data_IF_075217781072
#
_entry.id   IF_075217781072
#
_cell.length_a   1.000
_cell.length_b   1.000
_cell.length_c   1.000
_cell.angle_alpha   90.00
_cell.angle_beta   90.00
_cell.angle_gamma   90.00
#
_symmetry.space_group_name_H-M   'P 1'
#
loop_
_entity.id
_entity.type
_entity.pdbx_description
1 polymer ?
#
# COMPACT_ATOMS: atom_id res chain seq x y z
N UNK A 1 -2.87 -29.48 -13.70
CA UNK A 1 -2.09 -28.56 -13.48
C UNK A 1 -2.63 -27.68 -12.99
N UNK A 2 -3.29 -27.55 -11.56
CA UNK A 2 -4.07 -27.10 -10.70
C UNK A 2 -4.12 -27.02 -9.46
N UNK A 3 -2.67 -27.16 -8.97
CA UNK A 3 -2.19 -26.96 -7.46
C UNK A 3 -0.57 -26.38 -7.40
N UNK A 4 -0.53 -25.63 -8.12
CA UNK A 4 0.76 -24.57 -7.48
C UNK A 4 1.20 -23.49 -6.85
N UNK A 5 0.04 -23.34 -5.78
CA UNK A 5 -0.41 -22.86 -4.59
C UNK A 5 -0.17 -22.91 -3.31
N UNK A 6 0.45 -23.94 -3.03
CA UNK A 6 0.29 -24.59 -1.91
C UNK A 6 0.67 -22.89 -0.67
N UNK A 7 0.04 -22.68 0.07
CA UNK A 7 0.28 -21.29 0.58
C UNK A 7 0.04 -22.38 2.03
N UNK A 8 1.47 -21.69 2.99
CA UNK A 8 1.60 -22.74 4.31
C UNK A 8 1.01 -21.14 5.28
N UNK A 9 0.06 -21.50 6.12
CA UNK A 9 -0.22 -21.00 7.12
C UNK A 9 0.25 -21.07 8.32
N UNK A 10 1.57 -22.05 8.61
CA UNK A 10 2.34 -22.21 9.69
C UNK A 10 3.20 -21.15 9.41
N UNK A 11 3.53 -19.63 10.30
CA UNK A 11 4.71 -18.79 10.39
C UNK A 11 5.83 -20.12 10.83
N UNK A 12 6.91 -19.15 11.41
CA UNK A 12 7.63 -19.82 12.16
C UNK A 12 6.96 -19.98 13.77
N UNK A 13 6.33 -20.54 14.49
CA UNK A 13 5.87 -19.73 15.72
C UNK A 13 4.97 -21.08 16.43
N UNK A 14 4.64 -21.56 15.34
CA UNK A 14 2.86 -22.58 15.81
C UNK A 14 3.66 -24.22 14.60
N UNK A 15 3.68 -25.15 14.96
CA UNK A 15 3.63 -26.52 14.31
C UNK A 15 2.65 -26.89 13.89
N UNK A 16 1.10 -26.34 14.31
CA UNK A 16 -0.32 -26.61 14.44
C UNK A 16 -0.63 -25.14 13.75
N UNK A 17 -1.48 -25.77 12.22
CA UNK A 17 -2.89 -25.16 12.56
C UNK A 17 -3.92 -25.52 12.70
N UNK A 18 -4.46 -24.97 13.55
CA UNK A 18 -6.10 -25.33 14.47
C UNK A 18 -6.75 -24.66 13.58
N UNK A 19 -7.62 -25.66 12.71
CA UNK A 19 -8.35 -25.82 11.87
C UNK A 19 -9.57 -25.64 12.59
N UNK A 20 -10.45 -24.50 12.43
CA UNK A 20 -12.06 -24.61 13.00
C UNK A 20 -13.01 -25.39 12.27
N UNK A 21 -13.67 -26.49 12.83
CA UNK A 21 -14.28 -27.26 12.28
C UNK A 21 -15.70 -26.27 11.18
N UNK A 22 -15.67 -26.64 9.63
CA UNK A 22 -16.73 -25.94 9.00
C UNK A 22 -18.07 -27.10 9.05
N UNK A 23 -19.25 -27.26 9.76
CA UNK A 23 -20.00 -28.29 10.25
C UNK A 23 -20.93 -28.59 8.48
N UNK A 24 -20.77 -27.30 7.59
CA UNK A 24 -22.00 -27.65 6.83
C UNK A 24 -21.41 -27.41 5.26
N UNK A 25 -19.65 -27.50 4.84
CA UNK A 25 -19.18 -27.37 3.48
C UNK A 25 -17.53 -27.77 3.67
N UNK A 26 -17.19 -28.71 2.80
CA UNK A 26 -15.64 -29.08 2.59
C UNK A 26 -14.83 -27.98 1.95
N UNK A 27 -15.95 -26.79 1.30
CA UNK A 27 -15.04 -25.92 0.59
C UNK A 27 -14.95 -24.44 1.33
N UNK A 28 -15.00 -24.71 3.02
CA UNK A 28 -15.24 -23.45 3.91
C UNK A 28 -13.71 -24.10 4.71
N UNK A 29 -13.05 -22.77 4.37
CA UNK A 29 -11.67 -23.22 5.80
C UNK A 29 -12.00 -21.95 6.83
N UNK A 30 -12.08 -23.03 7.57
CA UNK A 30 -12.09 -21.94 9.15
C UNK A 30 -10.56 -21.98 9.80
N UNK A 31 -10.20 -20.93 10.27
CA UNK A 31 -9.23 -20.42 10.75
C UNK A 31 -8.80 -19.27 11.97
N UNK A 32 -8.23 -18.96 12.58
CA UNK A 32 -8.39 -17.88 13.69
C UNK A 32 -7.44 -16.95 13.58
N UNK A 33 -7.42 -15.83 13.61
CA UNK A 33 -7.08 -14.25 13.76
C UNK A 33 -7.49 -13.53 14.26
N UNK A 34 -6.89 -11.56 13.69
CA UNK A 34 -7.26 -11.02 14.48
C UNK A 34 -7.38 -10.04 12.81
N UNK A 35 -8.76 -10.19 13.43
CA UNK A 35 -9.23 -8.06 11.98
C UNK A 35 -8.68 -7.36 12.90
N UNK A 36 -7.81 -6.84 12.08
CA UNK A 36 -6.64 -5.53 12.30
C UNK A 36 -7.60 -4.27 12.26
N UNK A 37 -8.04 -3.89 11.18
CA UNK A 37 -8.47 -2.68 10.52
C UNK A 37 -9.30 -2.57 9.13
N UNK A 38 -10.32 -1.72 8.97
CA UNK A 38 -10.52 -1.96 7.84
C UNK A 38 -10.01 -1.17 6.57
N UNK A 39 -9.55 -1.60 5.67
CA UNK A 39 -8.88 -0.45 4.20
C UNK A 39 -10.26 0.55 4.02
N UNK A 40 -9.63 1.53 4.40
CA UNK A 40 -10.51 3.45 4.01
C UNK A 40 -10.24 3.71 2.45
N UNK A 41 -8.77 3.20 1.99
CA UNK A 41 -8.45 3.90 0.38
C UNK A 41 -7.06 2.93 0.47
N UNK A 42 -7.06 3.23 -1.41
CA UNK A 42 -6.23 2.63 -1.74
C UNK A 42 -5.64 3.23 -2.96
N UNK A 43 -4.53 3.25 -2.93
CA UNK A 43 -3.73 4.08 -4.10
C UNK A 43 -3.59 3.52 -5.31
N UNK A 44 -3.00 3.66 -6.41
CA UNK A 44 -2.41 3.40 -8.12
C UNK A 44 -1.65 1.62 -7.55
N UNK A 45 -1.87 0.82 -8.34
CA UNK A 45 -1.30 -0.42 -8.64
C UNK A 45 -0.01 0.49 -9.18
N UNK A 46 1.25 -0.45 -8.69
CA UNK A 46 2.63 -0.43 -8.80
C UNK A 46 2.38 -0.98 -9.86
N UNK A 47 2.66 -1.19 -11.67
CA UNK A 47 3.23 -1.73 -12.67
C UNK A 47 4.72 -1.99 -12.91
N UNK A 48 4.92 -2.76 -13.39
CA UNK A 48 6.35 -2.95 -13.81
C UNK A 48 6.39 -2.65 -15.69
N UNK A 49 5.45 -2.75 -16.06
CA UNK A 49 5.22 -2.00 -17.71
C UNK A 49 5.31 -0.82 -18.01
N UNK A 50 5.81 0.65 -16.87
CA UNK A 50 6.27 1.65 -16.61
C UNK A 50 7.28 2.20 -17.99
N UNK A 51 7.42 1.50 -18.71
CA UNK A 51 8.98 1.13 -19.71
C UNK A 51 10.19 2.19 -18.96
N UNK A 52 11.04 2.43 -19.96
CA UNK A 52 11.97 3.57 -19.39
C UNK A 52 11.65 4.97 -19.48
N UNK A 53 11.15 4.84 -20.35
CA UNK A 53 10.64 6.47 -20.99
C UNK A 53 9.41 7.39 -19.60
N UNK A 54 9.90 8.06 -18.92
CA UNK A 54 8.63 9.03 -18.23
C UNK A 54 8.41 8.56 -16.61
N UNK A 55 8.84 7.13 -16.08
CA UNK A 55 9.10 6.22 -15.08
C UNK A 55 9.30 7.02 -14.22
N UNK A 56 10.00 8.03 -14.01
CA UNK A 56 10.26 9.42 -13.13
C UNK A 56 9.15 9.79 -12.40
N UNK A 57 8.17 10.39 -13.36
CA UNK A 57 6.91 11.20 -12.97
C UNK A 57 5.76 10.25 -12.53
N UNK A 58 5.68 9.04 -12.71
CA UNK A 58 5.06 7.66 -12.24
C UNK A 58 5.30 7.19 -10.67
N UNK A 59 6.80 7.17 -10.73
CA UNK A 59 8.03 7.25 -9.10
C UNK A 59 7.38 8.32 -8.12
N UNK A 60 7.38 9.26 -8.88
CA UNK A 60 7.08 10.81 -7.76
C UNK A 60 5.66 10.69 -7.78
N UNK A 61 4.38 10.33 -8.84
CA UNK A 61 2.69 10.22 -8.34
C UNK A 61 2.68 9.61 -7.23
N UNK A 62 3.50 7.77 -7.20
CA UNK A 62 3.08 6.85 -6.72
C UNK A 62 3.83 7.59 -5.22
N UNK A 63 4.91 8.25 -5.29
CA UNK A 63 5.70 8.72 -3.73
C UNK A 63 4.25 9.44 -2.97
N UNK A 64 3.97 10.56 -4.30
CA UNK A 64 2.96 11.43 -3.73
C UNK A 64 2.00 10.43 -2.94
N UNK A 65 1.21 9.72 -3.52
CA UNK A 65 -0.15 9.18 -2.69
C UNK A 65 0.43 8.53 -1.48
N UNK A 66 2.04 7.97 -1.46
CA UNK A 66 1.75 7.48 0.18
C UNK A 66 2.19 8.30 1.00
N UNK A 67 2.80 9.52 0.55
CA UNK A 67 2.84 10.77 1.61
C UNK A 67 1.71 11.24 1.71
N UNK A 68 0.12 11.29 1.09
CA UNK A 68 -0.95 12.05 0.97
C UNK A 68 -1.92 11.19 2.43
N UNK A 69 -1.63 9.34 2.04
CA UNK A 69 -1.91 8.49 2.81
C UNK A 69 -1.17 8.89 4.42
N UNK A 70 0.20 8.84 4.48
CA UNK A 70 0.95 9.69 5.72
C UNK A 70 0.25 10.59 6.59
N UNK A 71 -0.28 11.36 5.43
CA UNK A 71 -0.36 13.01 6.45
C UNK A 71 -2.18 12.56 6.69
N UNK A 72 -3.22 11.56 6.12
CA UNK A 72 -4.35 11.12 6.53
C UNK A 72 -4.24 10.46 7.81
N UNK A 73 -2.73 9.64 7.69
CA UNK A 73 -2.67 8.33 9.05
C UNK A 73 -2.41 9.39 10.22
N UNK A 74 -1.86 10.55 10.18
CA UNK A 74 -1.68 11.12 11.50
C UNK A 74 -2.75 11.89 11.95
N UNK A 75 -3.94 12.16 11.06
CA UNK A 75 -4.94 12.63 11.60
C UNK A 75 -6.10 11.50 12.57
N UNK A 76 -5.64 10.42 12.01
CA UNK A 76 -6.56 9.39 12.76
C UNK A 76 -6.25 8.87 14.11
N UNK A 77 -4.99 9.56 14.34
CA UNK A 77 -4.63 9.26 16.23
C UNK A 77 -4.78 10.15 16.90
N UNK A 78 -5.01 11.53 16.31
CA UNK A 78 -5.71 12.90 17.49
C UNK A 78 -6.94 12.24 17.84
N UNK A 79 -7.89 11.93 17.07
CA UNK A 79 -9.60 11.65 17.67
C UNK A 79 -9.68 10.38 18.22
N UNK A 80 -8.34 9.60 18.84
CA UNK A 80 -8.95 8.68 19.70
C UNK A 80 -8.04 8.84 20.52
N UNK A 81 -7.55 9.73 20.94
CA UNK A 81 -6.71 10.69 22.17
C UNK A 81 -7.72 11.30 23.01
N UNK A 82 -9.08 12.12 22.40
CA UNK A 82 -9.55 13.00 22.87
C UNK A 82 -11.24 12.20 23.98
N UNK A 83 -11.32 10.82 23.60
CA UNK A 83 -12.26 10.26 24.30
C UNK A 83 -12.01 9.23 25.66
N UNK A 84 -11.02 9.30 26.29
CA UNK A 84 -10.41 8.56 26.69
C UNK A 84 -9.89 9.12 28.50
N UNK A 85 -10.83 10.35 29.12
CA UNK A 85 -10.62 10.95 30.28
C UNK A 85 -11.33 10.15 31.42
N UNK A 86 -11.27 8.84 31.57
CA UNK A 86 -11.39 7.47 32.18
C UNK A 86 -10.56 6.89 32.47
N UNK A 87 -9.90 7.32 33.90
CA UNK A 87 -9.00 7.25 34.47
C UNK A 87 -8.57 5.06 35.26
N UNK A 88 -9.03 4.75 33.29
CA UNK A 88 -8.48 3.50 33.86
C UNK A 88 -7.08 3.02 33.24
N UNK A 89 -6.16 2.50 34.20
CA UNK A 89 -5.07 2.28 33.91
C UNK A 89 -4.32 1.30 32.45
N UNK A 90 -5.81 1.00 31.35
CA UNK A 90 -5.62 0.27 29.87
C UNK A 90 -4.50 0.54 29.40
N UNK A 91 -3.77 -0.45 29.05
CA UNK A 91 -2.05 0.06 28.32
C UNK A 91 -2.46 0.37 26.94
N UNK A 92 -2.85 1.82 26.50
CA UNK A 92 -3.26 2.18 25.48
C UNK A 92 -1.53 1.82 24.43
N UNK A 93 -1.28 0.47 24.64
CA UNK A 93 0.25 0.76 23.49
C UNK A 93 -0.32 0.24 22.62
N UNK A 94 -1.62 0.45 22.08
CA UNK A 94 -2.58 -0.60 21.33
C UNK A 94 -2.20 0.32 19.41
N UNK A 95 -1.80 1.14 19.36
CA UNK A 95 -1.65 1.87 18.01
C UNK A 95 0.20 1.86 17.95
N UNK A 96 0.48 1.29 16.56
CA UNK A 96 1.71 1.11 16.39
C UNK A 96 2.52 2.49 15.91
N UNK A 97 2.49 3.53 15.76
CA UNK A 97 2.57 4.60 15.11
C UNK A 97 2.26 6.27 16.67
N UNK A 98 1.33 5.26 17.27
CA UNK A 98 1.13 6.62 18.76
C UNK A 98 2.63 6.41 19.80
N UNK A 99 2.87 5.19 20.10
CA UNK A 99 4.27 4.94 20.61
C UNK A 99 5.22 5.00 19.85
N UNK A 100 5.88 5.56 18.93
CA UNK A 100 6.77 5.69 17.63
C UNK A 100 6.47 6.71 16.38
N UNK A 101 5.99 8.03 16.59
CA UNK A 101 5.97 8.84 15.66
C UNK A 101 6.82 8.68 14.57
N UNK A 102 8.31 8.47 14.77
CA UNK A 102 9.37 8.02 13.87
C UNK A 102 9.44 7.12 12.92
N UNK A 103 8.46 5.88 13.58
CA UNK A 103 7.77 4.61 12.71
C UNK A 103 7.03 5.32 10.99
N UNK A 104 6.11 6.22 11.54
CA UNK A 104 5.72 6.36 10.70
C UNK A 104 5.46 7.16 9.34
N UNK A 105 6.61 7.70 10.09
CA UNK A 105 8.06 8.58 8.67
C UNK A 105 8.58 7.67 7.86
N UNK A 106 9.09 6.34 8.63
CA UNK A 106 9.55 5.14 7.87
C UNK A 106 8.88 4.32 6.77
N UNK A 107 7.14 4.15 7.24
CA UNK A 107 6.69 3.81 6.51
C UNK A 107 6.51 4.46 4.76
N UNK A 108 6.95 6.01 5.15
CA UNK A 108 7.17 6.36 3.67
C UNK A 108 7.89 6.02 2.96
N UNK A 109 9.24 5.45 3.38
CA UNK A 109 10.25 4.61 2.45
C UNK A 109 10.15 3.06 2.80
N UNK A 110 9.64 2.86 3.28
CA UNK A 110 9.38 1.02 3.79
C UNK A 110 8.31 0.44 2.76
N UNK A 111 7.31 1.09 2.66
CA UNK A 111 6.05 0.32 1.50
C UNK A 111 6.42 0.38 0.32
N UNK A 112 6.88 1.45 -0.17
CA UNK A 112 7.19 1.06 -1.92
C UNK A 112 8.18 -0.29 -2.30
N UNK A 113 9.35 -0.39 -1.22
CA UNK A 113 9.68 -1.73 -1.39
C UNK A 113 9.59 -3.22 -0.32
N UNK A 114 8.29 -3.18 0.29
CA UNK A 114 7.32 -4.36 1.12
C UNK A 114 8.07 -4.27 2.24
N UNK A 115 9.20 -3.32 2.71
CA UNK A 115 10.12 -3.32 3.88
C UNK A 115 11.16 -4.55 3.50
N UNK A 116 11.82 -4.79 1.73
CA UNK A 116 12.24 -5.48 1.45
C UNK A 116 14.03 -4.53 1.40
N UNK A 117 14.87 -5.95 1.94
CA UNK A 117 16.08 -5.12 1.74
C UNK A 117 16.89 -4.59 0.71
N UNK A 118 17.31 -2.74 1.15
CA UNK A 118 18.00 -2.26 0.04
C UNK A 118 19.88 -2.92 0.36
N UNK A 119 20.09 -3.36 -0.52
CA UNK A 119 21.67 -3.87 -0.90
C UNK A 119 22.05 -4.97 0.56
N UNK A 120 22.42 -6.49 -0.36
CA UNK A 120 23.78 -7.44 -0.08
C UNK A 120 23.23 -8.57 0.05
N UNK A 121 24.36 -9.81 -0.60
CA UNK A 121 23.74 -11.41 -0.27
C UNK A 121 23.76 -11.07 1.70
N UNK A 122 22.94 -12.40 1.77
CA UNK A 122 22.24 -12.51 2.77
C UNK A 122 22.72 -12.26 4.23
N UNK A 123 22.99 -11.08 4.80
CA UNK A 123 22.82 -10.69 6.32
C UNK A 123 21.58 -11.06 6.48
N UNK A 124 21.16 -12.25 6.95
CA UNK A 124 20.32 -12.45 8.10
C UNK A 124 19.38 -11.37 8.85
N UNK A 125 18.84 -10.25 8.69
CA UNK A 125 18.32 -9.12 9.42
C UNK A 125 17.99 -7.68 8.66
N UNK A 126 16.63 -7.51 9.47
CA UNK A 126 16.01 -5.90 9.09
C UNK A 126 16.91 -5.27 8.46
N UNK A 127 16.25 -4.75 7.31
CA UNK A 127 17.64 -3.22 6.70
C UNK A 127 17.13 -1.94 7.53
N UNK A 128 17.99 -0.96 8.50
CA UNK A 128 17.70 -0.02 9.39
C UNK A 128 17.82 1.31 8.46
N UNK A 129 16.94 1.70 8.93
CA UNK A 129 16.69 3.25 8.54
C UNK A 129 18.16 3.88 7.97
N UNK A 130 19.35 4.09 8.39
CA UNK A 130 20.49 4.28 8.25
C UNK A 130 21.08 3.37 6.68
N UNK A 131 20.64 2.52 6.23
CA UNK A 131 20.86 1.54 5.44
C UNK A 131 20.10 2.39 3.91
N UNK A 132 18.59 2.14 4.45
CA UNK A 132 17.38 2.61 3.12
C UNK A 132 17.50 4.42 3.25
N UNK A 133 17.58 4.80 3.96
CA UNK A 133 17.43 6.29 3.64
C UNK A 133 18.03 7.07 2.95
N UNK A 134 19.37 6.59 2.81
CA UNK A 134 20.56 7.78 2.28
C UNK A 134 20.39 7.01 0.44
N UNK A 135 19.78 5.65 0.03
CA UNK A 135 19.68 5.56 -1.09
C UNK A 135 18.48 6.07 -1.57
N UNK A 136 17.23 5.95 -0.59
CA UNK A 136 16.27 6.12 -0.84
C UNK A 136 16.24 8.58 -1.16
N UNK A 137 16.94 8.54 -0.73
CA UNK A 137 17.27 9.96 -0.87
C UNK A 137 17.45 10.61 -2.38
N UNK A 138 18.98 9.48 -2.75
CA UNK A 138 19.55 9.45 -4.09
C UNK A 138 18.19 9.18 -5.10
N UNK A 139 17.80 8.22 -5.06
CA UNK A 139 17.06 7.44 -5.77
C UNK A 139 15.73 9.18 -6.05
N UNK A 140 15.31 9.44 -4.90
CA UNK A 140 13.78 10.61 -5.41
C UNK A 140 14.95 11.88 -5.81
N UNK A 141 16.09 12.07 -5.19
CA UNK A 141 16.89 13.23 -6.19
C UNK A 141 17.18 13.42 -7.76
N UNK A 142 17.40 11.89 -8.18
CA UNK A 142 17.45 11.38 -9.43
C UNK A 142 15.59 11.47 -10.18
N UNK A 143 14.92 11.23 -9.76
CA UNK A 143 13.36 11.17 -10.24
C UNK A 143 13.25 12.65 -10.34
N UNK A 144 13.39 13.79 -9.77
CA UNK A 144 13.06 14.88 -9.41
C UNK A 144 14.02 15.89 -10.53
N UNK A 145 15.12 15.31 -10.44
CA UNK A 145 16.21 15.57 -11.56
C UNK A 145 15.42 15.61 -13.00
N UNK A 146 15.40 14.33 -13.46
CA UNK A 146 14.63 13.97 -14.48
C UNK A 146 13.51 14.40 -14.71
N UNK A 147 11.89 14.95 -13.87
CA UNK A 147 11.18 15.48 -14.23
C UNK A 147 11.71 16.88 -14.38
N UNK A 148 12.59 17.91 -14.06
CA UNK A 148 12.83 19.28 -14.25
C UNK A 148 13.18 19.21 -15.68
N UNK A 149 13.93 17.97 -16.01
CA UNK A 149 14.60 18.28 -17.54
C UNK A 149 13.55 17.77 -18.62
N UNK A 150 12.17 17.02 -17.97
CA UNK A 150 11.13 17.03 -18.86
C UNK A 150 10.39 18.14 -19.23
N UNK A 151 10.37 18.91 -18.08
CA UNK A 151 9.29 20.52 -18.03
C UNK A 151 10.11 21.43 -18.87
N UNK A 152 11.53 21.57 -18.80
CA UNK A 152 12.32 21.91 -19.96
C UNK A 152 12.51 22.15 -21.12
N UNK A 153 12.03 20.84 -21.34
CA UNK A 153 12.07 20.01 -23.04
C UNK A 153 10.41 20.35 -23.29
N UNK A 154 9.75 20.23 -23.04
CA UNK A 154 7.63 20.60 -23.18
C UNK A 154 7.92 22.06 -23.14
N UNK A 155 8.52 22.79 -22.50
CA UNK A 155 8.70 24.08 -22.68
C UNK A 155 9.24 24.95 -23.55
N UNK A 156 10.07 24.43 -24.01
CA UNK A 156 11.22 24.09 -25.07
C UNK A 156 10.12 24.00 -26.86
N UNK A 157 9.59 23.10 -26.26
CA UNK A 157 8.47 22.36 -27.62
C UNK A 157 7.23 23.07 -27.45
N UNK A 158 6.78 23.91 -26.52
CA UNK A 158 5.81 24.89 -26.97
C UNK A 158 6.29 25.97 -27.73
N UNK A 159 7.33 26.89 -26.90
CA UNK A 159 8.10 27.90 -27.52
C UNK A 159 8.30 28.17 -29.05
N UNK A 160 9.22 26.98 -29.07
CA UNK A 160 9.24 26.80 -30.87
C UNK A 160 8.11 26.32 -31.69
N UNK A 161 6.63 25.64 -30.99
CA UNK A 161 5.64 25.77 -31.54
C UNK A 161 4.73 27.67 -31.63
N UNK A 162 4.92 28.02 -31.06
CA UNK A 162 4.55 29.41 -30.98
C UNK A 162 5.15 30.05 -31.88
N UNK A 163 6.29 30.33 -31.91
CA UNK A 163 7.40 30.99 -32.93
C UNK A 163 6.92 30.93 -34.34
N UNK A 164 6.55 29.27 -34.59
CA UNK A 164 6.96 28.79 -35.71
C UNK A 164 5.34 29.26 -36.33
N UNK A 165 3.57 29.06 -35.65
CA UNK A 165 2.62 29.57 -35.49
C UNK A 165 2.26 31.41 -36.01
N UNK A 166 3.78 32.05 -35.29
CA UNK A 166 3.56 33.20 -35.48
C UNK A 166 4.13 33.84 -36.90
N UNK A 167 5.47 33.42 -37.18
CA UNK A 167 6.13 33.24 -38.38
C UNK A 167 4.56 32.73 -40.21
N UNK A 168 3.97 31.44 -39.69
CA UNK A 168 2.85 31.18 -40.35
C UNK A 168 1.99 32.13 -40.71
N UNK A 169 1.46 33.21 -40.02
CA UNK A 169 0.16 34.13 -40.28
C UNK A 169 0.79 35.43 -40.64
N UNK A 170 2.89 35.64 -41.47
CA UNK A 170 3.06 36.39 -41.81
C UNK A 170 3.45 36.25 -43.61
N UNK A 171 3.54 34.70 -43.94
CA UNK A 171 3.36 34.56 -45.35
C UNK A 171 2.52 33.69 -45.89
N UNK A 172 1.30 34.06 -46.35
CA UNK A 172 -0.32 33.50 -46.59
C UNK A 172 -0.23 33.42 -48.20
N UNK A 173 1.21 32.46 -48.60
CA UNK A 173 1.07 32.04 -49.65
C UNK A 173 2.57 30.65 -49.89
N UNK A 174 2.22 29.28 -48.93
CA UNK A 174 3.30 28.32 -49.37
C UNK A 174 2.37 27.07 -48.70
N UNK A 175 2.81 26.32 -49.67
CA UNK A 175 3.15 24.34 -49.03
C UNK A 175 3.35 24.02 -47.60
N UNK A 176 2.95 23.38 -46.82
CA UNK A 176 3.32 22.72 -45.94
C UNK A 176 4.45 22.22 -45.53
N UNK A 177 5.49 22.87 -45.03
CA UNK A 177 7.12 21.74 -44.99
C UNK A 177 6.88 20.48 -44.30
N UNK A 178 7.01 19.29 -44.12
CA UNK A 178 6.94 18.37 -42.92
C UNK A 178 7.61 19.04 -41.46
N UNK A 179 6.51 18.32 -40.57
CA UNK A 179 7.03 18.83 -39.54
C UNK A 179 8.47 18.19 -38.99
N UNK A 180 9.71 19.41 -38.35
CA UNK A 180 10.77 18.62 -37.66
C UNK A 180 10.57 18.09 -37.11
N UNK A 181 11.50 16.38 -36.96
CA UNK A 181 11.23 15.30 -36.35
C UNK A 181 11.41 15.77 -34.78
N UNK A 182 10.44 15.07 -33.93
CA UNK A 182 10.35 15.42 -32.94
C UNK A 182 12.17 15.45 -32.08
N UNK A 183 12.36 16.32 -31.56
CA UNK A 183 13.39 16.57 -30.63
C UNK A 183 13.46 15.89 -29.47
N UNK A 184 13.56 14.52 -29.63
CA UNK A 184 13.87 13.69 -28.83
C UNK A 184 14.92 14.37 -27.73
N UNK A 185 15.21 13.64 -26.03
CA UNK A 185 16.03 13.93 -25.12
C UNK A 185 17.49 14.19 -26.52
N UNK A 186 18.05 14.67 -26.47
CA UNK A 186 19.96 14.31 -27.08
C UNK A 186 20.91 12.77 -26.83
N UNK A 187 20.94 12.05 -27.48
CA UNK A 187 21.45 11.00 -27.39
C UNK A 187 22.60 10.84 -26.11
N UNK A 188 23.02 12.15 -25.89
CA UNK A 188 23.92 12.38 -24.57
C UNK A 188 23.34 11.75 -23.61
N UNK A 189 22.27 12.89 -23.28
CA UNK A 189 21.46 13.05 -22.10
C UNK A 189 20.42 11.73 -21.55
N UNK A 190 20.01 10.45 -22.88
CA UNK A 190 19.54 9.33 -22.83
C UNK A 190 20.30 8.58 -22.39
N UNK A 191 21.88 8.36 -22.85
CA UNK A 191 22.69 7.63 -22.45
C UNK A 191 22.71 7.76 -21.00
N UNK A 192 23.36 9.08 -20.31
CA UNK A 192 23.57 9.70 -19.13
C UNK A 192 22.72 9.02 -17.98
N UNK A 193 21.08 8.96 -18.44
CA UNK A 193 19.46 8.74 -17.85
C UNK A 193 20.15 6.82 -17.95
N UNK A 194 20.12 6.27 -19.06
CA UNK A 194 20.12 5.00 -18.91
C UNK A 194 21.74 4.48 -18.09
N UNK A 195 22.58 4.85 -18.45
CA UNK A 195 24.00 4.39 -17.43
C UNK A 195 23.85 4.59 -15.81
N UNK A 196 23.05 5.65 -15.41
CA UNK A 196 22.32 6.09 -14.34
C UNK A 196 21.25 5.64 -13.86
N UNK A 197 20.72 4.89 -14.48
CA UNK A 197 19.14 3.68 -14.47
C UNK A 197 19.83 2.52 -14.38
N UNK A 198 20.58 2.23 -14.78
CA UNK A 198 21.55 0.68 -14.90
C UNK A 198 22.57 0.72 -13.07
N UNK A 199 23.24 1.85 -13.26
CA UNK A 199 23.99 1.80 -11.91
C UNK A 199 23.31 1.58 -11.22
N UNK A 200 21.69 2.08 -10.81
CA UNK A 200 21.06 2.13 -9.88
C UNK A 200 20.24 0.75 -9.92
N UNK A 201 19.97 0.46 -11.16
CA UNK A 201 19.79 -1.12 -10.88
C UNK A 201 20.55 -2.40 -10.63
N UNK A 202 21.54 -2.16 -11.11
CA UNK A 202 22.70 -2.99 -10.55
C UNK A 202 23.32 -2.93 -9.22
N UNK A 203 23.33 -2.05 -8.44
CA UNK A 203 23.68 -1.76 -6.87
C UNK A 203 22.28 -2.37 -5.93
N UNK A 204 21.32 -2.77 -6.71
CA UNK A 204 20.98 -3.80 -4.85
C UNK A 204 20.02 -2.62 -4.72
N UNK A 205 19.41 -1.53 -5.97
CA UNK A 205 18.92 -0.55 -5.59
C UNK A 205 17.30 -0.91 -4.94
N UNK A 206 16.98 0.37 -4.22
CA UNK A 206 15.32 0.87 -3.88
C UNK A 206 14.73 0.36 -5.00
N UNK A 207 14.99 0.37 -6.28
CA UNK A 207 13.79 0.66 -7.53
C UNK A 207 13.78 -0.81 -7.93
N UNK A 208 14.93 -1.44 -7.74
CA UNK A 208 15.22 -2.91 -7.74
C UNK A 208 14.07 -3.54 -6.88
N UNK A 209 13.74 -3.18 -5.50
CA UNK A 209 13.02 -3.67 -4.67
C UNK A 209 11.72 -3.28 -4.93
N UNK A 210 11.27 -2.06 -5.72
CA UNK A 210 10.07 -1.58 -6.03
C UNK A 210 9.14 -2.35 -6.84
N UNK A 211 10.50 -3.14 -7.87
CA UNK A 211 9.80 -3.86 -8.87
C UNK A 211 9.55 -5.12 -7.89
N UNK A 212 9.38 -5.54 -7.38
CA UNK A 212 8.81 -6.67 -6.94
C UNK A 212 7.68 -6.40 -6.16
N UNK A 213 7.34 -5.21 -6.15
CA UNK A 213 5.72 -5.00 -5.85
C UNK A 213 4.79 -4.90 -7.14
N UNK A 214 5.48 -5.32 -7.70
CA UNK A 214 4.66 -5.38 -9.47
C UNK A 214 3.23 -5.95 -9.07
N UNK A 215 2.14 -5.17 -9.17
CA UNK A 215 0.80 -5.60 -8.62
C UNK A 215 0.02 -5.07 -7.49
N UNK A 216 0.89 -4.63 -7.01
CA UNK A 216 0.51 -4.06 -5.21
C UNK A 216 0.01 -2.81 -5.64
N UNK A 217 -0.29 -2.67 -4.28
CA UNK A 217 -0.81 -0.87 -4.23
C UNK A 217 -1.13 -0.69 -2.82
N UNK A 218 -0.75 0.66 -2.51
CA UNK A 218 -0.30 1.33 -1.07
C UNK A 218 -1.93 1.14 -0.68
N UNK A 219 -2.14 1.31 0.84
CA UNK A 219 -3.30 1.38 1.44
C UNK A 219 -3.42 2.07 2.75
N UNK A 220 -4.26 2.49 3.06
CA UNK A 220 -4.74 3.10 4.63
C UNK A 220 -5.88 3.05 5.56
N UNK A 221 -5.51 2.37 6.51
CA UNK A 221 -7.27 1.62 7.23
C UNK A 221 -8.06 3.01 7.65
N UNK A 222 -8.90 2.62 8.42
CA UNK A 222 -9.68 3.47 8.37
C UNK A 222 -9.29 4.62 10.46
N UNK A 223 -9.53 3.29 10.49
CA UNK A 223 -9.36 3.79 12.39
C UNK A 223 -7.88 3.76 13.16
N UNK A 224 -7.25 3.18 12.73
CA UNK A 224 -5.97 2.51 12.95
C UNK A 224 -4.99 3.81 12.23
N UNK A 225 -5.53 4.38 11.11
CA UNK A 225 -4.35 4.60 10.44
C UNK A 225 -2.91 4.06 9.90
N UNK A 226 -3.14 3.05 9.52
CA UNK A 226 -1.91 2.02 9.14
C UNK A 226 -2.07 2.22 7.91
N UNK A 227 -0.67 2.17 7.22
CA UNK A 227 -0.26 2.22 5.83
C UNK A 227 0.38 0.83 5.95
N UNK A 228 0.14 0.29 4.50
CA UNK A 228 0.54 -0.90 3.75
C UNK A 228 0.29 -1.04 2.36
N UNK A 229 1.01 -1.95 1.64
CA UNK A 229 0.88 -2.38 0.25
C UNK A 229 0.02 -3.87 0.42
N UNK A 230 -1.16 -3.97 -0.64
CA UNK A 230 -1.88 -5.00 -0.51
C UNK A 230 -2.19 -5.19 -1.80
N UNK A 231 -2.39 -6.04 -2.49
CA UNK A 231 -2.90 -7.12 -3.88
C UNK A 231 -3.22 -5.62 -4.57
N UNK A 232 -3.22 -5.99 -5.67
CA UNK A 232 -3.52 -5.12 -7.16
C UNK A 232 -5.20 -4.42 -7.21
N UNK A 233 -5.88 -5.87 -6.89
CA UNK A 233 -7.19 -5.74 -6.85
C UNK A 233 -8.00 -5.38 -5.34
N UNK A 234 -6.93 -5.06 -4.08
CA UNK A 234 -7.69 -4.70 -3.03
C UNK A 234 -8.47 -3.47 -2.98
N UNK A 235 -9.41 -3.41 -2.29
CA UNK A 235 -10.20 -2.07 -2.23
C UNK A 235 -10.32 -1.35 -0.91
N UNK A 236 -11.69 -0.23 -1.01
CA UNK A 236 -11.76 -0.34 0.06
C UNK A 236 -12.67 -1.09 0.53
N UNK A 237 -13.54 -0.62 2.41
CA UNK A 237 -13.98 -2.08 2.33
C UNK A 237 -13.38 -3.49 2.99
N UNK A 238 -12.41 -4.46 2.25
CA UNK A 238 -11.63 -5.10 2.61
C UNK A 238 -11.15 -4.75 3.62
N UNK A 239 -10.61 -5.81 4.72
CA UNK A 239 -9.44 -6.29 5.93
C UNK A 239 -8.48 -6.49 6.13
N UNK A 240 -7.61 -5.76 6.63
CA UNK A 240 -6.69 -6.20 7.16
C UNK A 240 -6.35 -7.19 8.21
N UNK A 241 -5.80 -8.61 8.36
CA UNK A 241 -6.28 -9.90 9.07
C UNK A 241 -4.88 -9.88 9.20
N UNK A 242 -4.50 -10.21 10.34
CA UNK A 242 -3.25 -11.06 10.86
C UNK A 242 -3.96 -12.73 11.11
N UNK A 243 -3.44 -13.77 10.77
CA UNK A 243 -4.17 -14.77 10.81
C UNK A 243 -2.88 -15.88 12.06
N UNK A 244 -3.69 -16.14 12.84
CA UNK A 244 -3.15 -17.01 13.98
C UNK A 244 -2.22 -17.64 13.66
N UNK A 245 -0.49 -18.00 14.12
CA UNK A 245 0.83 -18.48 13.44
C UNK A 245 1.64 -18.34 12.30
N UNK A 246 0.95 -16.65 11.56
CA UNK A 246 1.82 -16.22 11.13
C UNK A 246 2.35 -15.03 10.85
N UNK A 247 3.51 -14.22 10.78
CA UNK A 247 3.82 -12.79 10.16
C UNK A 247 3.61 -12.16 9.41
N UNK A 248 2.86 -12.77 8.52
CA UNK A 248 2.48 -11.79 7.28
C UNK A 248 1.26 -11.46 7.47
N UNK A 249 0.44 -10.07 7.42
CA UNK A 249 -0.86 -9.68 7.02
C UNK A 249 -1.82 -9.86 5.44
N UNK A 250 -2.76 -10.29 6.13
CA UNK A 250 -3.38 -10.48 4.56
C UNK A 250 -4.86 -9.79 4.33
N UNK A 251 -4.87 -9.41 3.66
CA UNK A 251 -6.15 -8.67 2.90
C UNK A 251 -7.63 -9.93 2.31
N UNK A 252 -8.32 -9.60 3.16
CA UNK A 252 -9.59 -10.42 3.26
C UNK A 252 -11.18 -9.62 2.30
N UNK A 253 -11.44 -10.12 1.92
CA UNK A 253 -12.81 -9.43 1.40
C UNK A 253 -14.17 -10.01 2.42
N UNK A 254 -14.93 -9.12 3.09
CA UNK A 254 -16.38 -9.66 3.82
C UNK A 254 -16.97 -10.10 2.75
N UNK A 255 -17.87 -11.38 2.85
CA UNK A 255 -18.78 -11.90 1.79
C UNK A 255 -19.96 -12.00 2.77
N UNK A 256 -20.71 -11.05 2.78
CA UNK A 256 -22.58 -10.80 3.12
C UNK A 256 -22.83 -9.71 3.75
N UNK A 257 -23.94 -9.21 3.69
CA UNK A 257 -24.70 -8.43 3.75
C UNK A 257 -24.05 -7.85 5.37
N UNK A 258 -22.96 -7.83 5.97
CA UNK A 258 -22.81 -7.43 7.07
C UNK A 258 -22.28 -6.14 6.77
N UNK A 259 -22.11 -5.10 5.89
CA UNK A 259 -21.63 -4.03 5.46
C UNK A 259 -23.07 -3.03 5.40
N UNK A 260 -23.87 -3.31 6.66
CA UNK A 260 -24.91 -2.36 6.39
C UNK A 260 -24.57 -1.32 7.91
N UNK A 261 -23.38 -0.43 8.07
CA UNK A 261 -23.65 0.75 9.04
C UNK A 261 -22.40 1.60 8.33
N UNK A 262 -23.10 2.76 8.04
CA UNK A 262 -22.43 4.10 7.97
C UNK A 262 -22.38 5.15 7.15
N UNK A 263 -23.68 5.46 6.38
CA UNK A 263 -24.28 6.62 5.84
C UNK A 263 -26.10 6.69 5.65
N UNK A 264 -25.90 6.80 6.42
CA UNK A 264 -27.80 7.37 6.51
C UNK A 264 -28.12 8.39 7.25
N UNK A 265 -27.72 9.17 7.33
CA UNK A 265 -28.78 10.86 7.61
C UNK A 265 -30.28 10.29 7.66
N UNK A 266 -31.01 10.24 8.23
CA UNK A 266 -32.52 10.08 7.73
C UNK A 266 -33.02 9.19 9.08
N UNK A 267 -33.55 10.60 9.77
CA UNK A 267 -34.60 11.12 10.86
C UNK A 267 -35.80 10.25 10.39
N UNK A 268 -36.07 9.09 11.28
CA UNK A 268 -37.06 7.61 11.11
C UNK A 268 -37.47 7.36 12.57
N UNK A 269 -38.10 7.58 13.88
CA UNK A 269 -39.22 7.20 14.64
C UNK A 269 -39.49 5.69 14.11
N UNK A 270 -38.61 4.33 14.83
CA UNK A 270 -38.85 3.61 15.42
C UNK A 270 -39.98 3.01 16.82
N UNK A 271 -41.09 2.84 16.34
CA UNK A 271 -41.81 2.45 17.99
C UNK A 271 -42.14 1.10 17.05
N UNK A 272 -41.65 0.18 18.39
CA UNK A 272 -41.97 -1.23 17.92
C UNK A 272 -41.24 -2.45 18.41
N UNK A 273 -40.90 -2.54 20.33
CA UNK A 273 -40.50 -3.92 20.29
C UNK A 273 -40.42 -4.87 19.73
N UNK A 274 -39.09 -5.40 19.39
CA UNK A 274 -39.21 -7.05 18.95
C UNK A 274 -37.99 -7.55 19.51
N UNK A 275 -38.41 -8.70 20.11
CA UNK A 275 -37.52 -9.24 20.89
C UNK A 275 -36.17 -9.80 20.39
N UNK A 276 -34.84 -9.21 21.12
CA UNK A 276 -33.55 -9.90 20.69
C UNK A 276 -33.08 -10.36 21.32
N UNK A 277 -33.54 -11.98 20.81
CA UNK A 277 -33.06 -12.99 20.64
C UNK A 277 -31.96 -13.06 19.62
N UNK A 278 -30.45 -12.14 20.43
CA UNK A 278 -29.45 -11.48 19.23
C UNK A 278 -28.33 -12.82 19.74
N UNK A 279 -28.51 -13.82 19.50
CA UNK A 279 -27.42 -15.02 18.80
C UNK A 279 -27.25 -15.29 17.69
N UNK A 280 -27.55 -14.10 16.91
CA UNK A 280 -26.52 -14.27 15.59
C UNK A 280 -25.36 -14.58 15.50
N UNK A 281 -24.76 -16.09 16.08
CA UNK A 281 -23.34 -16.08 15.53
C UNK A 281 -22.92 -15.90 14.56
N UNK A 282 -22.84 -14.54 13.89
CA UNK A 282 -21.93 -14.08 13.01
C UNK A 282 -21.14 -14.36 12.67
N UNK A 283 -20.83 -15.70 12.19
CA UNK A 283 -19.76 -16.28 11.42
C UNK A 283 -19.36 -15.28 10.44
N UNK A 284 -18.17 -14.33 10.33
CA UNK A 284 -17.77 -13.30 8.89
C UNK A 284 -16.87 -13.96 8.30
N UNK A 285 -17.48 -14.26 7.09
CA UNK A 285 -17.12 -15.12 6.25
C UNK A 285 -16.18 -14.04 4.84
N UNK A 286 -15.27 -14.25 4.34
CA UNK A 286 -14.07 -13.82 3.57
C UNK A 286 -13.66 -14.51 2.19
N UNK A 287 -13.60 -13.54 1.31
CA UNK A 287 -12.70 -14.30 0.06
C UNK A 287 -11.61 -13.91 0.24
N UNK A 288 -10.40 -14.25 0.33
CA UNK A 288 -9.37 -14.36 0.29
C UNK A 288 -9.01 -13.08 -0.59
N UNK A 289 -8.07 -12.16 -0.57
CA UNK A 289 -7.67 -11.20 -1.75
C UNK A 289 -6.37 -11.28 -1.61
N UNK A 290 -5.50 -11.52 -0.96
CA UNK A 290 -3.73 -11.70 -0.95
C UNK A 290 -2.98 -11.29 0.10
N UNK A 291 -1.76 -11.85 0.36
CA UNK A 291 -0.65 -11.22 1.14
C UNK A 291 -0.66 -9.55 0.98
N UNK A 292 -0.17 -9.10 2.51
CA UNK A 292 -0.52 -7.30 2.35
C UNK A 292 0.78 -7.36 2.81
N UNK A 293 1.43 -6.03 2.99
CA UNK A 293 2.51 -5.27 3.63
C UNK A 293 2.00 -4.56 4.50
N UNK A 294 1.98 -4.49 5.93
CA UNK A 294 1.74 -3.72 6.75
C UNK A 294 2.54 -2.65 7.71
N UNK A 295 3.06 -1.64 7.49
CA UNK A 295 4.35 -0.82 8.40
C UNK A 295 3.93 -1.52 9.43
N UNK A 296 5.35 -1.89 10.62
CA UNK A 296 4.90 -2.14 12.07
C UNK A 296 3.81 -3.63 12.20
N UNK A 297 3.20 -4.19 11.39
CA UNK A 297 2.44 -5.08 11.19
C UNK A 297 3.62 -6.49 11.71
N UNK A 298 4.12 -6.63 10.19
CA UNK A 298 5.27 -7.66 10.16
C UNK A 298 6.51 -7.39 10.58
N UNK A 299 6.55 -6.81 11.49
CA UNK A 299 7.57 -6.54 12.77
C UNK A 299 7.56 -7.25 14.51
N UNK A 300 6.03 -7.57 13.95
CA UNK A 300 5.61 -8.22 15.21
C UNK A 300 4.87 -7.66 16.64
N UNK A 301 4.60 -5.73 16.24
CA UNK A 301 3.56 -5.41 17.01
C UNK A 301 2.85 -5.96 17.49
N UNK A 302 2.23 -6.35 16.73
CA UNK A 302 0.56 -7.32 16.80
C UNK A 302 0.50 -8.65 17.88
N UNK A 303 1.58 -9.33 17.17
CA UNK A 303 1.74 -10.80 17.84
C UNK A 303 1.34 -11.09 18.95
N UNK A 304 1.85 -10.04 20.20
CA UNK A 304 1.33 -10.58 21.37
C UNK A 304 -0.37 -10.08 21.66
N UNK A 305 -0.86 -9.53 20.72
CA UNK A 305 -2.33 -9.86 20.44
C UNK A 305 -3.37 -11.27 20.48
N UNK A 306 -2.82 -11.62 19.03
CA UNK A 306 -2.51 -12.92 18.83
C UNK A 306 -2.71 -14.35 19.97
N UNK A 307 -2.07 -13.53 20.82
CA UNK A 307 -2.09 -14.50 22.13
C UNK A 307 -3.03 -14.58 23.04
N UNK A 308 -3.82 -12.98 23.31
CA UNK A 308 -4.58 -12.82 24.03
C UNK A 308 -5.81 -13.32 23.99
N UNK A 309 -6.51 -14.06 25.07
CA UNK A 309 -7.89 -14.81 24.93
C UNK A 309 -8.84 -13.60 25.06
N UNK A 310 -9.59 -13.65 23.88
CA UNK A 310 -10.99 -12.57 23.47
C UNK A 310 -10.69 -11.27 22.23
N UNK A 311 -9.85 -11.63 22.02
CA UNK A 311 -9.47 -10.77 20.86
C UNK A 311 -9.55 -11.34 19.25
N UNK A 312 -9.23 -13.18 19.53
CA UNK A 312 -9.68 -13.85 18.08
C UNK A 312 -10.27 -13.88 17.61
N UNK A 313 -10.80 -13.95 16.44
CA UNK A 313 -11.96 -13.98 15.59
C UNK A 313 -11.77 -15.59 14.95
N UNK A 314 -13.13 -16.05 14.74
CA UNK A 314 -13.10 -16.63 13.75
C UNK A 314 -13.37 -16.19 12.64
N UNK A 315 -12.85 -16.32 11.35
CA UNK A 315 -12.31 -16.44 10.08
C UNK A 315 -12.84 -17.29 9.05
N UNK A 316 -13.77 -17.54 8.35
CA UNK A 316 -14.26 -18.32 7.08
C UNK A 316 -13.98 -17.84 5.91
N UNK A 317 -12.99 -18.86 5.33
CA UNK A 317 -12.31 -18.14 3.97
C UNK A 317 -13.50 -19.11 3.11
N UNK A 318 -14.24 -18.70 1.65
CA UNK A 318 -15.11 -19.42 1.29
C UNK A 318 -14.79 -19.08 -0.37
#
# INVERSE_FOLDING_TARGET
>A
HLLDNVYSVCGKFSNNVDLIPTPSSPSILGLWGLVVDEIEAVGRPWRQEWGVEGYHRYILQYFAIIKDMKRRSLGKNMDQKLSDDDDDDDDGSDIIYTNNPSRRNQAFWCLPIGGCYVNGPPKRGKARADDVVPVFKEFIDHCNFCFEKDEELEQRRQQQQSENDTNKNKDNDNKPSPPPPPGGLDQETIDFMSDRWEDLRAKGSYLHNMMHMDRKRPFLTAQKGYLGMAPGHAQPGDVVVLLCGDSIPYVLRPVGDAVGAGAGDGDGKRNGGGDRDGNSDGNLYFTFVGEAYCDGIMDGELEGRLEREGERQDIFLV
#
